data_IF_859074133019
#
_entry.id   IF_859074133019
#
_cell.length_a   1.000
_cell.length_b   1.000
_cell.length_c   1.000
_cell.angle_alpha   90.00
_cell.angle_beta   90.00
_cell.angle_gamma   90.00
#
_symmetry.space_group_name_H-M   'P 1'
#
loop_
_entity.id
_entity.type
_entity.pdbx_description
1 polymer ?
#
# COMPACT_ATOMS: atom_id res chain seq x y z
N UNK A 1 -0.71 10.04 -10.42
CA UNK A 1 -0.72 8.85 -10.55
C UNK A 1 -0.12 7.21 -9.60
N UNK A 2 0.90 7.32 -9.84
CA UNK A 2 1.80 6.40 -9.37
C UNK A 2 2.26 6.81 -7.59
N UNK A 3 2.39 8.27 -7.59
CA UNK A 3 3.06 8.62 -6.73
C UNK A 3 1.94 8.95 -5.37
N UNK A 4 0.82 9.28 -6.16
CA UNK A 4 -0.71 9.21 -5.45
C UNK A 4 -1.09 8.14 -5.04
N UNK A 5 -1.09 7.06 -5.72
CA UNK A 5 -1.38 5.45 -5.17
C UNK A 5 -0.21 5.59 -4.04
N UNK A 6 0.51 5.64 -3.87
CA UNK A 6 2.14 4.99 -3.06
C UNK A 6 2.05 5.96 -1.66
N UNK A 7 1.40 7.09 -1.60
CA UNK A 7 0.95 7.95 -0.43
C UNK A 7 0.08 8.01 0.28
N UNK A 8 -1.06 7.44 -1.17
CA UNK A 8 -2.84 7.04 0.30
C UNK A 8 -2.47 5.18 0.67
N UNK A 9 -0.98 4.11 0.25
CA UNK A 9 -1.74 2.93 0.47
C UNK A 9 -0.74 3.59 1.90
N UNK A 10 0.27 3.89 2.03
CA UNK A 10 1.28 4.54 3.25
C UNK A 10 0.27 5.08 4.16
N UNK A 11 -0.51 6.10 3.75
CA UNK A 11 -1.03 6.64 4.92
C UNK A 11 -2.65 6.13 5.18
N UNK A 12 -2.71 5.23 4.83
CA UNK A 12 -3.92 4.04 4.90
C UNK A 12 -3.42 3.33 5.74
N UNK A 13 -2.33 3.06 6.11
CA UNK A 13 -1.80 2.18 7.16
C UNK A 13 -0.73 3.09 8.28
N UNK A 14 -1.31 4.49 8.47
CA UNK A 14 -1.02 4.94 9.43
C UNK A 14 0.63 5.39 9.60
N UNK A 15 1.64 5.24 8.76
CA UNK A 15 2.61 5.14 8.57
C UNK A 15 3.17 6.58 8.40
N UNK A 16 4.30 7.19 8.83
CA UNK A 16 5.10 8.45 8.57
C UNK A 16 6.24 7.98 7.18
N UNK A 17 6.50 9.18 6.59
CA UNK A 17 7.18 8.95 5.78
C UNK A 17 8.70 8.40 6.11
N UNK A 18 9.28 8.46 7.31
CA UNK A 18 10.43 8.01 7.82
C UNK A 18 10.39 6.37 8.44
N UNK A 19 8.97 5.99 8.96
CA UNK A 19 9.03 4.96 9.35
C UNK A 19 8.44 3.93 7.81
N UNK A 20 8.17 4.30 6.54
CA UNK A 20 7.72 3.40 5.75
C UNK A 20 9.40 3.70 5.26
N UNK A 21 9.92 4.70 4.74
CA UNK A 21 11.57 4.62 4.42
C UNK A 21 12.56 3.65 5.12
N UNK A 22 12.51 3.67 6.52
CA UNK A 22 12.93 2.64 7.46
C UNK A 22 12.51 1.08 6.83
N UNK A 23 11.51 1.04 6.84
CA UNK A 23 10.92 -0.30 6.83
C UNK A 23 11.74 -1.15 5.23
N UNK A 24 11.27 -0.22 4.19
CA UNK A 24 11.62 -0.15 2.28
C UNK A 24 13.05 -0.46 2.30
N UNK A 25 13.69 0.00 3.13
CA UNK A 25 15.59 0.25 3.36
C UNK A 25 15.60 1.54 2.26
N UNK A 26 14.70 2.59 1.89
CA UNK A 26 14.94 3.86 1.43
C UNK A 26 15.26 4.58 2.14
N UNK A 27 16.32 6.28 1.78
CA UNK A 27 16.27 6.96 2.18
C UNK A 27 14.99 7.75 2.22
N UNK A 28 14.73 8.68 3.83
CA UNK A 28 13.30 9.51 3.88
C UNK A 28 13.27 10.46 2.05
N UNK A 29 14.33 11.06 2.09
CA UNK A 29 14.30 12.00 0.89
C UNK A 29 13.70 11.70 -0.24
N UNK A 30 14.04 10.26 -0.49
CA UNK A 30 14.11 9.29 -1.61
C UNK A 30 12.43 9.11 -1.86
N UNK A 31 11.65 8.75 -0.84
CA UNK A 31 10.51 7.94 -0.34
C UNK A 31 9.41 9.31 -0.46
N UNK A 32 9.99 10.80 -0.08
CA UNK A 32 9.27 12.48 -0.05
C UNK A 32 8.65 12.41 -1.84
N UNK A 33 10.05 12.29 -2.37
CA UNK A 33 10.68 12.64 -3.85
C UNK A 33 9.24 11.87 -4.52
N UNK A 34 9.39 10.25 -4.53
CA UNK A 34 8.88 9.86 -5.25
C UNK A 34 7.06 9.89 -5.15
N UNK A 35 6.69 9.92 -3.76
CA UNK A 35 5.08 10.51 -2.91
C UNK A 35 4.95 11.67 -3.26
N UNK A 36 6.05 12.76 -3.68
CA UNK A 36 5.38 14.01 -4.23
C UNK A 36 5.19 14.05 -5.95
N UNK A 37 5.77 12.61 -6.88
CA UNK A 37 5.69 12.73 -8.15
C UNK A 37 6.86 13.45 -8.85
N UNK A 38 7.80 14.34 -7.94
CA UNK A 38 9.30 14.27 -8.47
C UNK A 38 9.90 13.42 -8.46
N UNK A 39 9.83 12.10 -8.87
CA UNK A 39 10.69 10.78 -8.96
C UNK A 39 9.41 9.83 -9.42
N UNK A 40 9.84 9.22 -10.55
CA UNK A 40 9.00 8.12 -11.02
C UNK A 40 9.52 7.00 -10.08
N UNK A 41 8.41 6.54 -9.30
CA UNK A 41 9.10 4.58 -8.57
C UNK A 41 9.49 4.12 -9.29
N UNK A 42 11.01 2.96 -9.28
CA UNK A 42 10.91 2.16 -10.19
C UNK A 42 9.77 0.88 -9.48
N UNK A 43 9.91 -0.61 -10.47
CA UNK A 43 9.97 -1.32 -10.60
C UNK A 43 9.91 -2.19 -8.90
N UNK A 44 11.70 -2.02 -8.59
CA UNK A 44 11.74 -2.60 -7.44
C UNK A 44 11.16 -1.64 -6.47
N UNK A 45 10.60 -0.84 -6.34
CA UNK A 45 10.07 0.48 -5.33
C UNK A 45 8.88 -0.42 -5.37
N UNK A 46 8.12 -0.51 -6.69
CA UNK A 46 6.81 -1.21 -6.24
C UNK A 46 6.49 -2.29 -5.91
N UNK A 47 7.30 -3.25 -6.38
CA UNK A 47 7.95 -4.77 -5.61
C UNK A 47 8.02 -4.48 -4.07
N UNK A 48 8.95 -3.29 -3.40
CA UNK A 48 9.15 -3.42 -2.16
C UNK A 48 7.59 -2.99 -1.39
N UNK A 49 6.51 -2.39 -2.01
CA UNK A 49 5.46 -1.69 -1.41
C UNK A 49 4.63 -3.35 -1.73
N UNK A 50 5.15 -3.77 -2.58
CA UNK A 50 4.05 -5.10 -2.66
C UNK A 50 4.56 -6.41 -2.24
N UNK A 51 5.32 -6.39 -1.25
CA UNK A 51 5.88 -7.39 -0.65
C UNK A 51 5.71 -6.49 0.92
N UNK A 52 6.03 -5.31 1.30
CA UNK A 52 5.57 -5.25 2.69
C UNK A 52 4.41 -4.68 2.89
N UNK A 53 3.43 -4.85 2.23
CA UNK A 53 1.89 -4.28 2.61
C UNK A 53 0.80 -5.58 2.15
N UNK A 54 2.29 -6.68 1.24
CA UNK A 54 1.46 -7.85 0.69
C UNK A 54 0.53 -7.89 0.15
N UNK A 55 -0.05 -6.59 -1.14
CA UNK A 55 -0.78 -6.10 -1.52
C UNK A 55 0.04 -6.87 -2.97
N UNK A 56 -0.82 -7.68 -4.17
CA UNK A 56 -0.21 -7.48 -5.47
C UNK A 56 -0.15 -6.70 -6.59
N UNK A 57 1.30 -6.50 -6.80
CA UNK A 57 1.76 -5.40 -7.54
C UNK A 57 0.86 -5.37 -8.55
N UNK A 58 0.41 -5.63 -9.43
CA UNK A 58 -0.69 -5.65 -10.33
C UNK A 58 -2.09 -4.75 -9.76
N UNK A 59 -2.04 -4.76 -8.59
CA UNK A 59 -3.39 -4.28 -7.84
C UNK A 59 -2.90 -2.62 -7.48
N UNK A 60 -1.40 -2.59 -7.43
CA UNK A 60 -0.87 -1.09 -7.45
C UNK A 60 -0.96 -0.62 -8.25
N UNK A 61 -0.35 -0.92 -9.22
CA UNK A 61 -0.55 -0.39 -10.82
C UNK A 61 -2.18 0.25 -11.38
N UNK A 62 -2.68 -1.04 -11.26
CA UNK A 62 -4.18 -0.68 -11.43
C UNK A 62 -4.65 0.27 -10.60
N UNK A 63 -5.08 0.62 -9.30
CA UNK A 63 -4.82 1.57 -8.57
C UNK A 63 -4.44 2.53 -8.79
N UNK A 64 -3.06 2.85 -9.25
CA UNK A 64 -2.29 4.14 -9.64
C UNK A 64 -3.23 4.78 -11.26
N UNK A 65 -3.35 4.01 -11.72
CA UNK A 65 -3.79 4.39 -12.92
C UNK A 65 -5.64 4.85 -12.77
N UNK A 66 -6.29 4.79 -11.84
CA UNK A 66 -7.87 4.29 -11.28
C UNK A 66 -7.80 5.80 -10.42
N UNK A 67 -6.75 5.86 -9.48
CA UNK A 67 -6.84 7.20 -8.00
C UNK A 67 -7.42 8.01 -8.89
N UNK A 68 -6.97 8.77 -10.20
CA UNK A 68 -7.90 10.26 -10.23
C UNK A 68 -8.51 10.18 -11.12
N UNK A 69 -9.63 8.86 -11.17
CA UNK A 69 -10.78 8.76 -11.70
C UNK A 69 -11.75 8.90 -11.06
N UNK A 70 -12.66 10.38 -10.93
CA UNK A 70 -13.72 10.52 -10.23
C UNK A 70 -15.10 9.71 -10.64
N UNK A 71 -15.12 9.58 -11.08
CA UNK A 71 -16.02 7.77 -11.59
C UNK A 71 -15.63 6.37 -11.24
N UNK A 72 -14.85 6.03 -10.17
CA UNK A 72 -15.33 4.66 -9.66
C UNK A 72 -16.14 4.76 -9.29
N UNK A 73 -16.83 3.81 -10.16
CA UNK A 73 -18.24 3.11 -10.02
C UNK A 73 -18.65 2.17 -8.94
N UNK A 74 -19.54 2.11 -8.10
CA UNK A 74 -19.90 1.34 -7.00
C UNK A 74 -19.34 0.07 -7.16
N UNK A 75 -19.76 -0.86 -8.26
CA UNK A 75 -18.90 -2.31 -8.46
C UNK A 75 -18.00 -2.10 -8.45
N UNK A 76 -17.01 -1.06 -8.72
CA UNK A 76 -15.23 -0.84 -8.66
C UNK A 76 -15.18 -1.12 -7.45
N UNK A 77 -15.68 -0.35 -6.76
CA UNK A 77 -15.37 0.07 -5.28
C UNK A 77 -16.03 -1.82 -4.23
N UNK A 78 -17.07 -1.99 -4.60
CA UNK A 78 -17.09 -3.37 -4.27
C UNK A 78 -16.48 -4.30 -4.86
N UNK A 79 -15.77 -4.46 -5.62
CA UNK A 79 -14.84 -5.12 -6.30
C UNK A 79 -13.26 -5.29 -5.12
N UNK A 80 -13.09 -4.07 -5.39
CA UNK A 80 -11.88 -3.49 -4.88
C UNK A 80 -12.07 -3.28 -3.07
N UNK A 81 -13.71 -3.29 -2.56
CA UNK A 81 -13.67 -3.04 -0.87
C UNK A 81 -13.50 -4.92 -0.35
N UNK A 82 -14.22 -5.61 -1.52
CA UNK A 82 -14.10 -7.11 -0.87
C UNK A 82 -12.55 -7.35 -1.03
N UNK A 83 -11.93 -7.16 -2.44
CA UNK A 83 -10.33 -7.53 -2.18
C UNK A 83 -9.53 -6.81 -1.06
N UNK A 84 -10.22 -5.44 -0.74
CA UNK A 84 -9.18 -4.81 0.20
C UNK A 84 -10.00 -5.87 2.13
N UNK A 85 -10.99 -6.28 1.53
CA UNK A 85 -11.44 -6.54 3.09
C UNK A 85 -11.10 -8.22 3.23
N UNK A 86 -10.78 -8.77 1.48
CA UNK A 86 -9.68 -9.79 2.04
C UNK A 86 -8.57 -9.80 2.52
N UNK A 87 -7.90 -8.53 2.14
CA UNK A 87 -6.45 -8.83 2.49
C UNK A 87 -6.78 -8.12 4.38
N UNK A 88 -7.77 -7.27 4.57
CA UNK A 88 -7.92 -7.09 5.86
C UNK A 88 -8.32 -7.92 6.83
N UNK A 89 -9.09 -9.05 5.93
CA UNK A 89 -9.45 -10.54 6.83
C UNK A 89 -8.13 -11.29 7.20
N UNK A 90 -7.49 -10.97 6.10
CA UNK A 90 -6.12 -11.87 6.09
C UNK A 90 -5.35 -11.49 6.98
N UNK A 91 -5.09 -10.10 7.08
CA UNK A 91 -4.37 -9.20 8.37
C UNK A 91 -4.72 -9.54 9.60
N UNK A 92 -6.31 -9.93 10.07
CA UNK A 92 -6.71 -9.49 11.22
C UNK A 92 -6.79 -11.09 12.01
N UNK A 93 -6.66 -12.09 10.63
CA UNK A 93 -6.28 -13.47 11.31
C UNK A 93 -4.90 -14.13 11.89
N UNK A 94 -3.89 -12.94 10.73
CA UNK A 94 -2.37 -12.83 11.73
C UNK A 94 -2.31 -12.20 12.84
N UNK A 95 -3.22 -11.18 13.01
CA UNK A 95 -2.99 -10.43 14.23
C UNK A 95 -3.60 -11.10 15.52
N UNK A 96 -4.36 -12.13 15.81
CA UNK A 96 -4.99 -12.73 16.03
C UNK A 96 -3.94 -14.26 16.19
N UNK A 97 -3.26 -14.64 15.26
CA UNK A 97 -2.28 -15.84 15.48
C UNK A 97 -0.49 -15.47 16.94
N UNK A 98 -0.61 -13.87 16.23
CA UNK A 98 0.75 -12.94 16.46
C UNK A 98 0.39 -12.89 18.49
N UNK A 99 -1.02 -12.71 18.53
CA UNK A 99 -1.67 -12.76 19.99
C UNK A 99 -1.15 -14.22 21.10
N UNK A 100 -1.94 -15.39 20.36
CA UNK A 100 -1.88 -16.40 20.67
C UNK A 100 -0.09 -17.03 21.43
N UNK A 101 0.69 -16.13 20.52
CA UNK A 101 2.06 -16.93 20.61
C UNK A 101 3.04 -16.05 22.22
N UNK A 102 2.20 -14.94 22.47
CA UNK A 102 2.39 -14.30 23.58
C UNK A 102 1.67 -14.41 24.72
N UNK A 103 0.81 -15.19 24.77
CA UNK A 103 0.17 -15.06 25.93
C UNK A 103 0.63 -16.79 26.07
N UNK A 104 0.98 -17.97 25.66
CA UNK A 104 1.63 -19.16 25.96
C UNK A 104 3.21 -19.10 26.34
#
# INVERSE_FOLDING_TARGET
MLSTALSLIRKYNTLTQSQLSAELGLSNSYLSEIEAGKKQPSIEILMKYSEYFEIPLSSIIFFSEHVDDKKVTEKVRLGFASSILTILEWNLKRNESKKKKVSA
#
